data_IF_293232698254
#
_entry.id   IF_293232698254
#
_cell.length_a   1.000
_cell.length_b   1.000
_cell.length_c   1.000
_cell.angle_alpha   90.00
_cell.angle_beta   90.00
_cell.angle_gamma   90.00
#
_symmetry.space_group_name_H-M   'P 1'
#
loop_
_entity.id
_entity.type
_entity.pdbx_description
1 polymer ?
#
# COMPACT_ATOMS: atom_id res chain seq x y z
N UNK A 1 -4.88 -12.77 4.17
CA UNK A 1 -3.96 -12.22 4.54
C UNK A 1 -3.46 -11.37 5.96
N UNK A 2 -5.34 -11.22 6.82
CA UNK A 2 -5.41 -10.63 7.61
C UNK A 2 -5.05 -11.22 8.93
N UNK A 3 -5.34 -13.02 8.87
CA UNK A 3 -4.59 -13.68 9.69
C UNK A 3 -3.26 -14.23 9.51
N UNK A 4 -2.59 -14.12 8.65
CA UNK A 4 -1.03 -13.97 8.93
C UNK A 4 -0.32 -13.12 9.28
N UNK A 5 -1.04 -11.73 9.61
CA UNK A 5 -0.35 -10.17 9.83
C UNK A 5 -0.68 -10.30 10.88
N UNK A 6 -1.96 -11.01 12.11
CA UNK A 6 -2.49 -10.74 13.09
C UNK A 6 -1.32 -12.19 13.79
N UNK A 7 -0.94 -13.33 12.93
CA UNK A 7 -0.54 -14.59 13.71
C UNK A 7 0.68 -14.15 14.03
N UNK A 8 1.10 -13.48 13.16
CA UNK A 8 2.89 -12.93 13.33
C UNK A 8 3.40 -12.06 13.45
N UNK A 9 2.65 -10.90 13.41
CA UNK A 9 2.86 -9.70 13.91
C UNK A 9 3.68 -8.73 13.19
N UNK A 10 3.35 -9.43 11.49
CA UNK A 10 3.76 -8.22 10.28
C UNK A 10 2.97 -7.74 9.84
N UNK A 11 3.80 -6.42 9.31
CA UNK A 11 3.30 -5.53 8.51
C UNK A 11 3.18 -5.79 7.47
N UNK A 12 1.70 -6.44 6.40
CA UNK A 12 1.40 -6.75 4.56
C UNK A 12 1.89 -5.48 3.80
N UNK A 13 2.49 -4.63 4.52
CA UNK A 13 3.19 -3.43 3.25
C UNK A 13 4.35 -4.09 2.94
N UNK A 14 4.90 -4.73 3.93
CA UNK A 14 6.55 -5.16 3.80
C UNK A 14 6.77 -6.98 3.02
N UNK A 15 5.30 -7.12 2.77
CA UNK A 15 5.57 -8.37 2.01
C UNK A 15 5.70 -8.27 0.34
N UNK A 16 6.37 -9.07 -0.71
CA UNK A 16 6.37 -8.97 -1.52
C UNK A 16 5.39 -9.77 -2.30
N UNK A 17 4.81 -8.51 -3.37
CA UNK A 17 3.71 -8.68 -4.36
C UNK A 17 4.46 -8.74 -5.78
N UNK A 18 4.26 -9.90 -6.74
CA UNK A 18 4.63 -10.31 -8.17
C UNK A 18 3.55 -9.98 -9.52
N UNK A 19 2.46 -9.39 -8.49
CA UNK A 19 1.60 -9.11 -9.75
C UNK A 19 0.68 -8.17 -9.10
N UNK A 20 0.91 -6.76 -8.44
CA UNK A 20 0.79 -5.46 -7.81
C UNK A 20 1.35 -4.32 -9.00
N UNK A 21 1.01 -3.18 -8.24
CA UNK A 21 1.37 -2.01 -9.13
C UNK A 21 1.18 -0.93 -8.22
N UNK A 22 2.11 0.02 -7.93
CA UNK A 22 1.42 0.88 -6.67
C UNK A 22 2.09 2.33 -8.22
N UNK A 23 0.89 3.26 -8.23
CA UNK A 23 1.26 4.33 -9.19
C UNK A 23 0.43 5.61 -8.66
N UNK A 24 1.68 6.88 -8.79
CA UNK A 24 1.36 8.32 -8.56
C UNK A 24 0.81 8.63 -9.79
N UNK A 25 -0.16 9.39 -9.79
CA UNK A 25 -1.35 10.00 -10.28
C UNK A 25 -1.86 11.09 -9.89
N UNK A 26 -2.04 12.24 -11.16
CA UNK A 26 -2.19 13.74 -11.00
C UNK A 26 -3.74 13.08 -10.27
N UNK A 27 -4.20 14.46 -9.12
CA UNK A 27 -4.87 14.22 -8.15
C UNK A 27 -6.61 14.31 -9.00
N UNK A 28 -6.19 15.16 -10.00
CA UNK A 28 -7.76 15.56 -11.01
C UNK A 28 -8.06 14.33 -11.62
N UNK A 29 -6.93 13.22 -12.29
CA UNK A 29 -7.27 11.89 -12.85
C UNK A 29 -7.48 10.62 -11.91
N UNK A 30 -7.10 10.75 -10.31
CA UNK A 30 -7.33 9.98 -9.44
C UNK A 30 -8.75 8.99 -9.93
N UNK A 31 -9.31 9.38 -9.55
CA UNK A 31 -11.16 8.54 -9.78
C UNK A 31 -10.98 7.81 -11.36
N UNK A 32 -10.18 8.75 -12.22
CA UNK A 32 -10.69 8.40 -13.65
C UNK A 32 -10.15 6.86 -13.55
N UNK A 33 -8.77 6.83 -13.59
CA UNK A 33 -7.71 5.95 -13.27
C UNK A 33 -7.55 5.39 -12.46
N UNK A 34 -8.78 5.37 -11.11
CA UNK A 34 -9.33 4.13 -10.66
C UNK A 34 -10.67 3.08 -10.82
N UNK A 35 -11.06 4.09 -11.60
CA UNK A 35 -11.95 3.51 -12.79
C UNK A 35 -11.41 2.42 -14.04
N UNK A 36 -10.92 2.36 -14.45
CA UNK A 36 -9.84 2.30 -15.52
C UNK A 36 -9.35 0.87 -14.98
N UNK A 37 -8.52 0.92 -13.81
CA UNK A 37 -7.38 0.15 -13.19
C UNK A 37 -8.70 -1.52 -12.55
N UNK A 38 -9.78 -0.98 -12.05
CA UNK A 38 -11.18 -1.96 -11.77
C UNK A 38 -11.59 -2.13 -12.57
N UNK A 39 -12.01 -1.82 -14.21
CA UNK A 39 -12.87 -2.43 -15.14
C UNK A 39 -11.84 -3.63 -15.61
N UNK A 40 -10.64 -3.93 -15.39
CA UNK A 40 -9.66 -4.78 -15.79
C UNK A 40 -9.72 -5.96 -14.53
N UNK A 41 -9.68 -7.10 -14.83
CA UNK A 41 -9.68 -8.56 -13.75
C UNK A 41 -8.32 -8.57 -12.97
N UNK A 42 -7.53 -7.62 -13.37
CA UNK A 42 -6.38 -7.82 -12.36
C UNK A 42 -6.59 -6.56 -11.66
N UNK A 43 -7.24 -5.90 -12.33
CA UNK A 43 -7.60 -3.91 -11.12
C UNK A 43 -8.53 -4.58 -10.20
N UNK A 44 -9.47 -5.15 -9.85
CA UNK A 44 -10.80 -4.64 -9.63
C UNK A 44 -10.35 -4.74 -7.94
N UNK A 45 -9.47 -4.55 -7.36
CA UNK A 45 -8.79 -4.86 -6.19
C UNK A 45 -8.45 -3.49 -6.00
N UNK A 46 -7.90 -2.91 -6.93
CA UNK A 46 -7.28 -1.39 -6.89
C UNK A 46 -8.07 -0.49 -6.23
N UNK A 47 -7.09 0.75 -5.40
CA UNK A 47 -7.78 1.76 -4.30
C UNK A 47 -6.76 2.44 -4.18
N UNK A 48 -6.88 3.92 -4.30
CA UNK A 48 -6.28 5.20 -3.55
C UNK A 48 -6.09 4.69 -1.96
N UNK A 49 -4.78 5.04 -1.57
CA UNK A 49 -4.06 4.72 -0.87
C UNK A 49 -3.39 5.16 0.14
N UNK A 50 -3.36 7.02 -0.79
CA UNK A 50 -2.80 8.00 0.18
C UNK A 50 -2.53 9.12 -0.81
N UNK A 51 -2.14 9.95 -0.37
CA UNK A 51 -1.55 11.13 -1.15
C UNK A 51 -0.29 12.26 -1.27
N UNK A 52 0.44 12.50 -1.60
CA UNK A 52 1.83 13.36 -1.54
C UNK A 52 1.42 14.84 -1.34
N UNK A 53 2.18 14.81 -0.39
CA UNK A 53 2.42 16.18 1.09
C UNK A 53 3.37 16.97 0.57
N UNK A 54 3.52 18.06 0.94
CA UNK A 54 5.06 18.59 0.88
C UNK A 54 6.27 18.66 2.15
N UNK A 55 5.06 17.67 3.07
CA UNK A 55 6.12 17.71 4.68
C UNK A 55 7.05 15.92 3.56
N UNK A 56 8.18 16.22 3.58
CA UNK A 56 9.12 14.57 3.59
C UNK A 56 8.32 13.69 4.56
N UNK A 57 9.17 12.08 4.26
CA UNK A 57 8.65 11.28 4.84
C UNK A 57 7.37 10.33 4.27
N UNK A 58 7.59 9.06 4.69
CA UNK A 58 6.39 8.74 4.49
C UNK A 58 5.55 8.34 6.16
N UNK A 59 4.40 8.47 5.76
CA UNK A 59 3.60 8.13 6.78
C UNK A 59 1.80 7.24 7.06
N UNK A 60 1.98 6.52 7.82
CA UNK A 60 0.48 5.92 7.71
C UNK A 60 -0.42 6.42 8.66
N UNK A 61 -1.60 6.25 8.27
CA UNK A 61 -2.79 6.84 9.17
C UNK A 61 -3.65 5.93 9.89
N UNK A 62 -3.31 6.00 10.96
CA UNK A 62 -3.87 5.13 12.31
C UNK A 62 -5.44 5.83 12.75
N UNK A 63 -6.02 4.59 13.66
CA UNK A 63 -7.28 5.84 14.23
C UNK A 63 -7.07 7.07 14.75
N UNK A 64 -8.27 7.42 14.84
CA UNK A 64 -8.53 9.06 15.02
C UNK A 64 -7.33 9.76 13.80
N UNK A 65 -6.86 9.71 12.81
CA UNK A 65 -6.26 10.52 12.20
C UNK A 65 -4.85 10.47 12.78
N UNK A 66 -4.24 9.84 13.49
CA UNK A 66 -2.77 9.87 14.13
C UNK A 66 -2.09 9.28 13.30
N UNK A 67 -0.90 10.43 12.14
CA UNK A 67 -0.08 9.80 11.44
C UNK A 67 1.37 9.49 12.61
N UNK A 68 1.77 8.31 11.51
CA UNK A 68 3.04 7.98 12.10
C UNK A 68 3.99 7.54 11.02
N UNK A 69 5.29 7.95 11.35
CA UNK A 69 6.62 7.45 10.39
C UNK A 69 6.72 5.61 9.89
N UNK A 70 6.54 5.89 8.54
CA UNK A 70 6.44 4.27 8.17
C UNK A 70 7.99 3.86 7.94
N UNK A 71 8.59 3.01 8.97
CA UNK A 71 10.09 3.07 9.04
C UNK A 71 10.11 1.68 7.72
N UNK A 72 10.81 1.72 7.28
CA UNK A 72 11.43 0.28 6.40
C UNK A 72 11.77 -0.75 7.25
N UNK A 73 11.12 -2.47 6.84
CA UNK A 73 12.15 -3.32 7.58
C UNK A 73 13.60 -3.34 7.46
N UNK A 74 13.80 -3.37 8.68
CA UNK A 74 15.40 -3.94 8.76
C UNK A 74 16.04 -5.33 7.77
N UNK A 75 14.74 -5.95 7.41
CA UNK A 75 15.31 -7.89 6.95
C UNK A 75 13.62 -8.11 6.23
N UNK A 76 14.02 -8.34 4.98
CA UNK A 76 13.27 -9.58 4.40
C UNK A 76 12.33 -10.34 5.64
N UNK A 77 10.46 -10.12 5.71
CA UNK A 77 9.99 -11.11 6.58
C UNK A 77 10.22 -12.39 6.47
N UNK A 78 10.52 -13.29 4.93
CA UNK A 78 10.84 -14.50 4.93
C UNK A 78 11.83 -15.35 4.02
N UNK A 79 12.64 -16.06 4.46
CA UNK A 79 13.86 -16.11 3.43
C UNK A 79 12.84 -16.53 2.38
N UNK A 80 13.52 -16.51 0.85
CA UNK A 80 13.39 -16.90 -0.24
C UNK A 80 11.63 -16.62 -1.04
N UNK A 81 11.63 -15.50 -0.33
CA UNK A 81 9.77 -14.81 -1.20
C UNK A 81 9.86 -14.33 -2.07
N UNK A 82 11.12 -14.60 -3.45
CA UNK A 82 10.53 -14.36 -4.29
C UNK A 82 12.03 -15.08 -4.98
#
# INVERSE_FOLDING_TARGET
>A
MRGVCELLGLDALNFANEGKLVLAVARDEAENVLAHLRSHALGRDAAIIGEVVARPGVRSVGLYGVKRTLDLPHTEPLPRIC
#
